data_IF_689122061308
#
_entry.id   IF_689122061308
#
_cell.length_a   1.000
_cell.length_b   1.000
_cell.length_c   1.000
_cell.angle_alpha   90.00
_cell.angle_beta   90.00
_cell.angle_gamma   90.00
#
_symmetry.space_group_name_H-M   'P 1'
#
loop_
_entity.id
_entity.type
_entity.pdbx_description
1 polymer ?
#
# COMPACT_ATOMS: atom_id res chain seq x y z
N UNK A 1 0.92 17.02 3.69
CA UNK A 1 0.69 15.92 2.51
C UNK A 1 1.41 15.17 2.43
N UNK A 2 1.13 14.06 1.78
CA UNK A 2 1.69 12.55 2.25
C UNK A 2 2.78 12.74 1.19
N UNK A 3 2.90 13.01 -0.32
CA UNK A 3 4.39 13.22 -1.46
C UNK A 3 5.79 13.54 -0.07
N UNK A 4 4.77 15.00 0.45
CA UNK A 4 6.10 16.15 0.72
C UNK A 4 6.43 14.96 2.61
N UNK A 5 5.79 14.44 2.83
CA UNK A 5 6.33 13.53 4.32
C UNK A 5 7.23 12.02 3.90
N UNK A 6 7.10 11.78 3.01
CA UNK A 6 8.02 10.80 2.51
C UNK A 6 8.89 11.02 1.49
N UNK A 7 9.15 11.93 0.85
CA UNK A 7 10.19 13.28 0.10
C UNK A 7 11.50 12.77 0.82
N UNK A 8 11.86 12.72 2.25
CA UNK A 8 12.95 11.96 2.31
C UNK A 8 13.39 11.24 2.36
N UNK A 9 12.33 9.82 2.54
CA UNK A 9 12.46 8.87 2.34
C UNK A 9 12.72 8.42 1.40
N UNK A 10 11.94 8.88 0.42
CA UNK A 10 11.82 8.71 -1.08
C UNK A 10 13.81 9.13 -1.66
N UNK A 11 14.59 10.10 -0.83
CA UNK A 11 15.52 10.47 -1.48
C UNK A 11 16.76 9.48 -1.36
N UNK A 12 16.65 9.31 0.36
CA UNK A 12 17.31 8.36 0.93
C UNK A 12 17.04 6.74 0.26
N UNK A 13 16.70 6.59 -0.23
CA UNK A 13 16.50 4.98 -1.34
C UNK A 13 16.48 5.31 -2.77
N UNK A 14 17.33 6.96 -3.34
CA UNK A 14 17.42 7.02 -4.43
C UNK A 14 16.40 7.40 -5.71
N UNK A 15 15.31 7.75 -4.62
CA UNK A 15 14.24 8.16 -5.92
C UNK A 15 14.27 9.68 -6.02
N UNK A 16 13.97 10.06 -6.84
CA UNK A 16 13.28 11.67 -7.31
C UNK A 16 11.86 11.22 -7.59
N UNK A 17 11.52 12.64 -7.28
CA UNK A 17 9.66 13.21 -7.21
C UNK A 17 9.70 14.36 -7.55
N UNK A 18 8.38 14.06 -8.73
CA UNK A 18 7.73 15.57 -9.29
C UNK A 18 6.52 15.39 -9.40
N UNK A 19 5.75 16.05 -9.50
CA UNK A 19 4.39 16.40 -9.66
C UNK A 19 3.93 17.31 -11.53
N UNK A 20 2.85 16.86 -11.93
CA UNK A 20 2.35 17.10 -12.71
C UNK A 20 1.15 17.51 -12.94
N UNK A 21 0.83 18.51 -13.18
CA UNK A 21 -0.90 18.88 -13.56
C UNK A 21 -1.23 19.85 -14.81
N UNK A 22 -2.26 19.93 -14.86
CA UNK A 22 -2.59 21.02 -16.04
C UNK A 22 -2.83 22.45 -15.34
N UNK A 23 -2.68 22.62 -14.17
CA UNK A 23 -2.87 24.01 -13.88
C UNK A 23 -1.85 24.66 -14.57
N UNK A 24 -2.14 26.11 -14.24
CA UNK A 24 -0.70 26.95 -14.61
C UNK A 24 -0.05 27.05 -13.67
N UNK A 25 1.35 27.70 -14.15
CA UNK A 25 2.61 27.95 -12.89
C UNK A 25 1.74 28.84 -11.72
N UNK A 26 1.06 29.89 -12.06
CA UNK A 26 0.90 30.67 -10.93
C UNK A 26 -0.21 29.59 -9.52
N UNK A 27 -0.90 28.94 -10.69
CA UNK A 27 -1.76 28.28 -9.52
C UNK A 27 -1.11 27.25 -8.76
N UNK A 28 0.20 26.76 -9.20
CA UNK A 28 0.79 25.67 -8.82
C UNK A 28 2.04 26.14 -7.75
N UNK A 29 2.13 27.53 -8.17
CA UNK A 29 3.25 28.13 -7.43
C UNK A 29 2.67 28.77 -5.88
N UNK A 30 1.43 29.06 -6.10
CA UNK A 30 0.60 28.90 -4.86
C UNK A 30 0.23 27.81 -4.05
N UNK A 31 -0.24 26.81 -4.28
CA UNK A 31 -0.08 25.53 -3.98
C UNK A 31 0.94 25.15 -3.24
N UNK A 32 2.35 24.82 -3.73
CA UNK A 32 3.50 24.75 -3.42
C UNK A 32 3.89 25.22 -2.52
N UNK A 33 3.43 27.00 -2.29
CA UNK A 33 3.71 28.20 -1.21
C UNK A 33 2.92 27.23 0.52
N UNK A 34 1.40 27.07 -0.53
CA UNK A 34 0.79 26.88 0.71
C UNK A 34 0.82 25.71 1.43
N UNK A 35 1.16 24.76 0.60
CA UNK A 35 1.38 23.24 1.08
C UNK A 35 2.92 23.01 1.19
N UNK A 36 4.08 23.91 1.31
CA UNK A 36 5.05 23.37 1.91
C UNK A 36 6.01 22.84 0.98
N UNK A 37 5.62 22.38 -0.21
CA UNK A 37 5.89 21.34 -1.45
C UNK A 37 7.14 21.80 -1.55
N UNK A 38 8.52 20.75 -1.75
CA UNK A 38 9.86 21.26 -1.98
C UNK A 38 10.34 20.51 -3.01
N UNK A 39 8.94 19.58 -3.56
CA UNK A 39 9.26 18.72 -4.85
C UNK A 39 9.11 19.66 -6.44
N UNK A 40 9.60 19.23 -7.18
CA UNK A 40 9.39 20.28 -8.57
C UNK A 40 7.41 19.29 -9.11
N UNK A 41 6.94 21.10 -9.20
CA UNK A 41 5.10 20.37 -9.73
C UNK A 41 5.61 21.18 -11.57
N UNK A 42 5.42 19.91 -12.31
CA UNK A 42 5.42 20.88 -13.90
C UNK A 42 3.55 21.31 -14.35
N UNK A 43 4.12 21.92 -15.16
CA UNK A 43 2.94 22.73 -15.31
C UNK A 43 2.74 22.39 -17.15
N UNK A 44 1.35 21.96 -16.88
CA UNK A 44 0.82 21.47 -18.18
C UNK A 44 -0.38 21.73 -18.53
N UNK A 45 -0.45 23.11 -18.65
CA UNK A 45 -1.88 23.64 -19.04
C UNK A 45 -2.68 23.73 -20.58
N UNK A 46 -1.97 22.86 -21.27
CA UNK A 46 -2.31 22.22 -22.62
C UNK A 46 -2.23 20.68 -23.11
N UNK A 47 -2.43 20.42 -21.48
CA UNK A 47 -2.18 18.59 -21.38
C UNK A 47 -1.94 17.79 -22.37
N UNK A 48 -0.50 18.35 -23.04
CA UNK A 48 0.16 17.48 -24.03
C UNK A 48 1.20 16.81 -23.79
N UNK A 49 1.65 16.92 -22.53
CA UNK A 49 2.39 16.10 -21.77
C UNK A 49 1.61 14.42 -21.15
N UNK A 50 0.56 15.13 -20.82
CA UNK A 50 -0.72 14.11 -19.96
C UNK A 50 -1.24 13.47 -20.86
N UNK A 51 -1.41 13.54 -22.48
CA UNK A 51 -1.80 13.12 -23.34
C UNK A 51 -1.24 12.29 -24.24
N UNK A 52 0.36 12.69 -24.13
CA UNK A 52 1.25 12.02 -24.48
C UNK A 52 1.83 10.39 -23.66
N UNK A 53 1.08 10.92 -22.19
CA UNK A 53 1.25 9.60 -21.63
C UNK A 53 -0.11 8.53 -21.82
N UNK A 54 -1.28 8.91 -22.21
CA UNK A 54 -2.44 8.37 -22.50
C UNK A 54 -3.50 8.39 -21.38
N UNK A 55 -3.19 9.36 -20.08
CA UNK A 55 -4.28 9.65 -19.11
C UNK A 55 -4.95 10.65 -18.72
N UNK A 56 -5.03 11.43 -19.84
CA UNK A 56 -6.35 12.30 -20.17
C UNK A 56 -7.63 12.11 -20.01
N UNK A 57 -8.52 12.58 -19.17
CA UNK A 57 -9.56 11.91 -18.73
C UNK A 57 -10.46 12.77 -19.96
N UNK A 58 -11.25 11.61 -20.35
CA UNK A 58 -12.26 12.48 -21.79
C UNK A 58 -13.28 12.05 -21.30
N UNK A 59 -13.35 11.51 -20.11
CA UNK A 59 -15.05 11.72 -19.45
C UNK A 59 -15.99 12.88 -18.87
N UNK A 60 -14.54 13.59 -18.73
CA UNK A 60 -14.71 14.82 -18.03
C UNK A 60 -14.66 16.55 -19.55
N UNK A 61 -16.09 16.37 -19.53
CA UNK A 61 -16.60 17.28 -20.33
C UNK A 61 -17.22 18.85 -19.83
N UNK A 62 -16.65 19.29 -18.86
CA UNK A 62 -16.99 20.38 -18.80
C UNK A 62 -15.41 21.73 -18.91
N UNK A 63 -15.84 22.42 -19.59
CA UNK A 63 -14.79 23.55 -20.19
C UNK A 63 -14.00 23.67 -19.09
N UNK A 64 -14.29 24.01 -18.27
CA UNK A 64 -12.94 24.46 -16.85
C UNK A 64 -12.28 23.11 -16.16
N UNK A 65 -12.71 21.67 -16.53
CA UNK A 65 -12.07 21.13 -16.49
C UNK A 65 -11.81 20.20 -17.19
N UNK A 66 -11.46 20.61 -18.88
CA UNK A 66 -11.11 20.22 -19.84
C UNK A 66 -9.77 20.13 -19.61
N UNK A 67 -8.73 18.69 -20.18
CA UNK A 67 -7.57 18.61 -19.54
C UNK A 67 -7.00 18.01 -18.50
N UNK A 68 -8.38 18.09 -17.58
CA UNK A 68 -7.80 17.02 -16.54
C UNK A 68 -7.64 15.69 -17.23
N UNK A 69 -6.45 14.93 -16.02
CA UNK A 69 -6.07 13.72 -16.25
C UNK A 69 -6.30 12.48 -15.06
N UNK A 70 -6.82 11.64 -15.52
CA UNK A 70 -6.47 10.48 -14.65
C UNK A 70 -5.58 10.71 -13.33
N UNK A 71 -5.81 10.56 -12.54
CA UNK A 71 -4.80 10.47 -11.26
C UNK A 71 -4.18 9.24 -11.16
N UNK A 72 -2.92 9.42 -10.85
CA UNK A 72 -1.95 8.37 -10.77
C UNK A 72 -0.48 8.61 -10.38
N UNK A 73 0.24 7.74 -10.62
CA UNK A 73 2.05 7.54 -10.46
C UNK A 73 2.15 6.78 -11.47
N UNK A 74 3.53 7.44 -12.08
CA UNK A 74 4.17 6.50 -12.68
C UNK A 74 5.47 6.01 -12.36
N UNK A 75 6.53 4.94 -12.12
CA UNK A 75 7.59 4.65 -11.69
C UNK A 75 8.63 4.71 -13.13
N UNK A 76 9.43 5.48 -13.09
CA UNK A 76 10.10 5.69 -14.24
C UNK A 76 11.95 5.15 -13.59
N UNK A 77 12.86 4.36 -14.35
CA UNK A 77 14.06 4.51 -14.54
C UNK A 77 14.82 5.44 -14.89
N UNK A 78 16.43 4.86 -14.29
CA UNK A 78 17.74 6.32 -14.46
C UNK A 78 17.18 6.65 -16.09
N UNK A 79 16.81 5.76 -17.35
CA UNK A 79 17.05 5.78 -18.68
C UNK A 79 15.37 6.36 -19.16
N UNK A 80 14.44 6.43 -18.22
CA UNK A 80 13.39 7.36 -18.78
C UNK A 80 12.43 6.47 -18.88
N UNK A 81 12.77 4.99 -18.65
CA UNK A 81 11.61 3.85 -19.07
C UNK A 81 10.84 3.40 -18.04
N UNK A 82 9.82 3.63 -18.42
CA UNK A 82 8.21 3.47 -17.27
C UNK A 82 8.77 2.02 -16.70
N UNK A 83 8.46 1.73 -15.79
CA UNK A 83 8.85 0.49 -15.08
C UNK A 83 7.83 0.15 -14.62
N UNK A 84 7.01 0.88 -13.42
CA UNK A 84 5.59 0.69 -13.13
C UNK A 84 4.22 1.93 -13.61
N UNK A 85 3.97 1.36 -13.28
CA UNK A 85 1.97 2.52 -13.22
C UNK A 85 0.66 2.29 -12.31
N UNK A 86 0.57 3.10 -11.49
CA UNK A 86 -0.68 2.92 -10.45
C UNK A 86 -1.52 4.27 -10.86
N UNK A 87 -2.63 3.67 -11.28
CA UNK A 87 -3.61 4.46 -11.47
C UNK A 87 -4.86 3.72 -11.22
N UNK A 88 -5.59 4.55 -11.26
CA UNK A 88 -6.91 3.83 -10.77
C UNK A 88 -8.58 4.72 -11.31
N UNK A 89 -9.27 4.23 -11.78
CA UNK A 89 -10.44 4.60 -12.75
C UNK A 89 -11.55 5.58 -11.72
N UNK A 90 -11.46 5.53 -10.41
CA UNK A 90 -11.76 6.05 -9.77
C UNK A 90 -11.00 7.32 -9.41
N UNK A 91 -11.04 8.70 -9.35
CA UNK A 91 -10.29 9.85 -9.23
C UNK A 91 -10.48 9.99 -7.67
N UNK A 92 -10.55 9.41 -6.94
CA UNK A 92 -10.96 9.34 -5.45
C UNK A 92 -9.92 8.66 -4.63
N UNK A 93 -9.89 6.90 -5.72
CA UNK A 93 -8.74 6.00 -4.99
C UNK A 93 -7.26 6.85 -5.26
N UNK A 94 -6.29 6.72 -4.59
CA UNK A 94 -5.23 6.82 -4.46
C UNK A 94 -3.95 5.90 -4.26
N UNK A 95 -3.25 5.30 -4.75
CA UNK A 95 -2.30 4.72 -4.07
C UNK A 95 -1.01 5.67 -3.63
N UNK A 96 -0.70 5.21 -2.12
CA UNK A 96 -0.02 6.15 -1.34
C UNK A 96 1.78 5.52 -1.90
N UNK A 97 2.55 6.85 -1.63
CA UNK A 97 3.77 6.61 -2.28
C UNK A 97 4.42 5.34 -1.61
N UNK A 98 4.28 5.29 -0.26
CA UNK A 98 4.80 4.47 0.74
C UNK A 98 4.25 2.89 0.18
N UNK A 99 2.96 2.89 -0.24
CA UNK A 99 2.56 1.39 -0.62
C UNK A 99 2.88 1.10 -1.86
N UNK A 100 3.67 1.94 -2.61
CA UNK A 100 4.42 1.35 -3.69
C UNK A 100 5.83 1.04 -3.81
N UNK A 101 6.40 1.57 -2.92
CA UNK A 101 7.50 1.37 -2.34
C UNK A 101 7.52 0.10 -1.63
N UNK A 102 6.45 -0.13 -0.68
CA UNK A 102 6.69 -1.21 0.10
C UNK A 102 6.00 -2.72 -0.63
N UNK A 103 5.49 -2.60 -1.85
CA UNK A 103 5.01 -3.41 -2.85
C UNK A 103 5.86 -3.72 -3.96
N UNK A 104 6.39 -2.33 -4.53
CA UNK A 104 6.99 -2.95 -5.79
C UNK A 104 8.72 -2.85 -5.14
N UNK A 105 9.02 -2.95 -4.13
CA UNK A 105 10.94 -2.58 -3.85
C UNK A 105 10.65 -3.48 -3.02
N UNK A 106 9.86 -4.10 -2.24
CA UNK A 106 9.82 -4.36 -0.40
C UNK A 106 10.61 -3.55 0.30
N UNK A 107 10.79 -2.05 0.48
CA UNK A 107 10.77 -1.12 1.59
C UNK A 107 9.66 -0.71 2.15
N UNK A 108 10.08 -0.88 3.13
CA UNK A 108 8.94 -0.71 4.46
C UNK A 108 9.31 0.90 4.65
N UNK A 109 8.81 2.08 4.07
CA UNK A 109 8.88 3.11 3.81
C UNK A 109 7.53 3.89 5.17
N UNK A 110 7.88 4.38 5.67
CA UNK A 110 7.23 4.99 7.17
C UNK A 110 6.24 3.70 7.85
N UNK A 111 6.93 2.76 7.61
CA UNK A 111 5.90 2.03 8.66
C UNK A 111 5.69 1.93 10.20
N UNK A 112 4.34 1.56 10.24
CA UNK A 112 3.96 1.77 11.81
C UNK A 112 4.07 -0.34 11.77
N UNK A 113 5.05 -0.57 12.82
CA UNK A 113 4.99 -2.02 13.40
C UNK A 113 4.99 -2.06 14.38
N UNK A 114 4.71 -3.34 15.11
CA UNK A 114 4.51 -4.35 16.19
C UNK A 114 5.24 -5.49 15.93
N UNK A 115 6.05 -6.14 17.29
CA UNK A 115 7.05 -7.22 17.05
C UNK A 115 6.14 -8.26 17.60
N UNK A 116 5.84 -9.40 17.72
CA UNK A 116 5.25 -10.09 18.61
C UNK A 116 6.16 -11.24 18.41
N UNK A 117 6.86 -11.92 19.60
CA UNK A 117 7.40 -13.33 20.01
C UNK A 117 6.32 -14.25 20.24
N UNK A 118 6.52 -15.28 19.18
CA UNK A 118 5.91 -16.35 19.47
C UNK A 118 6.89 -17.42 19.81
N UNK A 119 6.45 -18.89 19.89
CA UNK A 119 6.85 -20.00 20.15
C UNK A 119 7.87 -20.19 19.43
N UNK A 120 7.74 -20.36 17.95
CA UNK A 120 7.85 -20.87 16.93
C UNK A 120 8.49 -19.72 16.40
N UNK A 121 8.56 -18.61 16.08
CA UNK A 121 8.89 -17.60 15.29
C UNK A 121 8.57 -15.93 15.99
N UNK A 122 9.17 -15.16 15.14
CA UNK A 122 8.47 -13.64 15.21
C UNK A 122 7.91 -13.27 14.13
N UNK A 123 7.07 -12.16 14.68
CA UNK A 123 5.47 -11.82 13.62
C UNK A 123 5.86 -10.21 13.99
N UNK A 124 6.10 -9.64 12.41
CA UNK A 124 5.57 -8.12 12.72
C UNK A 124 5.02 -7.94 11.38
N UNK A 125 3.63 -7.43 11.91
CA UNK A 125 2.67 -6.90 11.10
C UNK A 125 3.13 -5.31 11.46
N UNK A 126 2.95 -4.88 10.19
CA UNK A 126 3.33 -3.57 9.58
C UNK A 126 2.18 -2.61 8.42
N UNK A 127 2.36 -1.65 8.45
CA UNK A 127 1.39 -0.95 7.21
C UNK A 127 2.55 -0.18 6.72
N UNK A 128 2.44 0.18 5.36
CA UNK A 128 2.88 1.04 4.88
C UNK A 128 2.82 2.74 5.13
N UNK A 129 1.71 2.89 5.64
CA UNK A 129 1.13 4.33 5.87
C UNK A 129 0.53 3.90 7.63
N UNK A 130 0.41 5.26 8.60
CA UNK A 130 0.06 5.59 9.62
C UNK A 130 -1.52 6.32 9.45
N UNK A 131 -1.43 7.31 8.50
CA UNK A 131 -2.50 8.67 8.47
C UNK A 131 -2.79 7.64 6.68
N UNK A 132 -4.24 8.00 6.94
CA UNK A 132 -4.95 7.43 5.76
C UNK A 132 -5.99 8.30 5.29
N UNK A 133 -6.58 8.43 4.24
CA UNK A 133 -7.74 9.39 3.86
C UNK A 133 -8.71 8.12 3.24
N UNK A 134 -9.85 8.60 2.87
CA UNK A 134 -10.72 8.19 1.92
C UNK A 134 -10.32 8.25 0.46
N UNK A 135 -10.73 6.86 0.04
CA UNK A 135 -10.14 6.03 -1.02
C UNK A 135 -8.38 5.72 -1.11
N UNK A 136 -7.78 5.96 -0.23
CA UNK A 136 -6.14 5.51 -0.02
C UNK A 136 -6.27 3.88 -0.19
N UNK A 137 -4.74 3.44 -1.19
CA UNK A 137 -4.57 2.20 -1.13
C UNK A 137 -3.12 2.24 -0.27
N UNK A 138 -3.25 1.31 0.47
CA UNK A 138 -2.03 1.39 1.41
C UNK A 138 -1.50 -0.46 1.20
N UNK A 139 -0.06 -0.73 1.75
CA UNK A 139 -0.04 -2.26 2.07
C UNK A 139 0.01 -2.62 3.10
N UNK A 140 -0.51 -3.32 3.61
CA UNK A 140 -0.04 -4.46 4.91
C UNK A 140 0.85 -5.32 4.61
N UNK A 141 1.85 -5.20 5.59
CA UNK A 141 3.08 -6.61 5.50
C UNK A 141 3.01 -7.41 6.52
N UNK A 142 3.45 -8.94 6.96
CA UNK A 142 3.60 -9.74 7.51
C UNK A 142 4.72 -10.19 7.44
N UNK A 143 5.77 -9.64 8.09
CA UNK A 143 6.85 -10.28 8.07
C UNK A 143 7.53 -11.59 9.22
N UNK A 144 7.45 -12.59 8.73
CA UNK A 144 7.74 -14.05 9.84
C UNK A 144 9.00 -14.45 9.80
N UNK A 145 9.88 -14.68 11.25
CA UNK A 145 11.09 -14.79 11.00
C UNK A 145 10.81 -16.16 12.16
N UNK A 146 10.80 -17.65 11.35
CA UNK A 146 11.14 -18.88 11.74
C UNK A 146 12.17 -18.96 13.12
N UNK A 147 12.47 -19.75 13.91
CA UNK A 147 13.29 -19.90 15.38
C UNK A 147 13.66 -21.40 13.63
N UNK A 148 15.52 -21.49 13.69
CA UNK A 148 16.22 -22.58 12.92
C UNK A 148 15.29 -23.98 13.51
N UNK A 149 14.89 -24.87 12.19
CA UNK A 149 14.36 -26.52 12.14
C UNK A 149 13.07 -26.27 12.18
N UNK A 150 12.68 -24.75 12.30
CA UNK A 150 10.49 -24.84 12.12
C UNK A 150 10.69 -24.62 10.59
N UNK A 151 9.14 -25.11 10.00
CA UNK A 151 8.94 -24.52 8.90
C UNK A 151 6.97 -24.49 9.27
N UNK A 152 6.57 -23.44 8.37
CA UNK A 152 5.17 -23.55 8.06
C UNK A 152 4.74 -23.86 6.69
N UNK A 153 3.51 -24.53 6.17
CA UNK A 153 2.71 -24.85 4.68
C UNK A 153 2.44 -23.73 4.23
N UNK A 154 2.86 -24.02 2.72
CA UNK A 154 2.14 -22.61 2.05
C UNK A 154 0.84 -23.08 1.32
N UNK A 155 0.67 -21.68 1.24
CA UNK A 155 -0.88 -22.12 0.44
C UNK A 155 -0.76 -23.21 -0.73
N UNK A 156 -2.05 -23.80 -1.05
CA UNK A 156 -1.60 -24.95 -1.79
C UNK A 156 -1.18 -26.35 -1.71
N UNK A 157 -0.83 -26.70 -0.34
CA UNK A 157 -0.26 -27.31 0.22
C UNK A 157 -1.39 -28.21 -0.04
N UNK A 158 -1.06 -30.06 -0.47
CA UNK A 158 -1.97 -31.22 -0.31
C UNK A 158 -2.29 -31.92 0.82
N UNK A 159 -3.03 -32.84 0.91
CA UNK A 159 -2.99 -33.49 1.61
C UNK A 159 -3.80 -32.71 3.30
N UNK A 160 -3.45 -33.73 4.62
CA UNK A 160 -4.40 -32.92 5.74
C UNK A 160 -2.88 -31.91 6.59
N UNK A 161 -2.40 -31.29 5.17
CA UNK A 161 -1.27 -30.12 5.78
C UNK A 161 -1.99 -28.76 6.00
N UNK A 162 -2.06 -28.19 7.23
CA UNK A 162 -2.34 -26.90 7.54
C UNK A 162 -1.62 -25.39 6.60
N UNK A 163 -2.15 -24.91 5.98
CA UNK A 163 -1.17 -23.79 5.58
C UNK A 163 -1.55 -22.86 6.12
N UNK A 164 -0.54 -21.80 6.23
CA UNK A 164 -0.47 -20.20 6.57
C UNK A 164 -2.08 -19.59 5.91
N UNK A 165 -2.59 -19.11 6.69
CA UNK A 165 -3.50 -18.11 6.16
C UNK A 165 -3.68 -16.89 6.99
N UNK A 166 -3.74 -15.78 6.54
CA UNK A 166 -4.21 -14.11 6.28
C UNK A 166 -5.75 -13.93 6.11
N UNK A 167 -6.26 -13.95 7.22
CA UNK A 167 -7.32 -12.82 7.26
C UNK A 167 -8.04 -12.04 7.88
N UNK A 168 -8.77 -11.06 7.63
CA UNK A 168 -9.04 -9.68 7.64
C UNK A 168 -9.92 -10.14 8.11
N UNK A 169 -11.23 -8.95 9.55
CA UNK A 169 -12.15 -8.75 9.21
C UNK A 169 -13.02 -8.07 8.09
N UNK A 170 -14.31 -8.26 8.29
CA UNK A 170 -14.81 -7.37 7.33
C UNK A 170 -15.49 -6.18 7.68
N UNK A 171 -15.74 -4.92 7.05
CA UNK A 171 -15.61 -3.73 7.20
C UNK A 171 -16.08 -2.91 5.98
N UNK A 172 -17.30 -1.89 6.22
CA UNK A 172 -17.63 -0.86 5.38
C UNK A 172 -16.62 -0.17 5.13
N UNK A 173 -15.88 0.23 5.84
CA UNK A 173 -14.62 1.58 5.72
C UNK A 173 -14.00 0.46 4.89
N UNK A 174 -13.47 -0.27 4.88
CA UNK A 174 -12.36 -0.67 3.98
C UNK A 174 -12.51 -2.02 3.02
N UNK A 175 -11.61 -2.26 1.94
CA UNK A 175 -11.60 -3.46 1.30
C UNK A 175 -10.41 -4.23 1.25
N UNK A 176 -10.04 -5.59 2.06
CA UNK A 176 -8.65 -5.64 1.88
C UNK A 176 -8.87 -6.91 0.32
N UNK A 177 -7.22 -6.75 -0.15
CA UNK A 177 -7.10 -7.72 -1.20
C UNK A 177 -6.34 -8.68 -0.86
N UNK A 178 -6.26 -10.15 -2.01
CA UNK A 178 -5.74 -11.40 -1.80
C UNK A 178 -4.66 -11.05 -0.85
N UNK A 179 -3.93 -12.03 0.03
CA UNK A 179 -2.69 -11.90 0.56
C UNK A 179 -1.58 -12.54 -0.87
N UNK A 180 -0.71 -11.88 -1.31
CA UNK A 180 0.47 -12.18 -1.91
C UNK A 180 1.58 -12.67 -1.28
N UNK A 181 1.34 -14.30 -1.01
CA UNK A 181 2.87 -14.92 -0.71
C UNK A 181 4.17 -14.72 -1.83
N UNK A 182 5.16 -15.23 -0.81
CA UNK A 182 6.30 -14.82 -1.76
C UNK A 182 6.94 -16.94 -2.36
N UNK A 183 7.48 -17.06 -2.87
CA UNK A 183 7.72 -18.19 -3.71
C UNK A 183 7.62 -19.82 -2.58
N UNK A 184 7.55 -20.18 -2.61
CA UNK A 184 7.75 -21.28 -1.20
C UNK A 184 8.69 -22.45 -1.77
N UNK A 185 9.26 -23.09 -0.74
CA UNK A 185 10.28 -24.05 -1.23
C UNK A 185 9.52 -25.70 -1.53
N UNK A 186 9.94 -26.68 -2.24
CA UNK A 186 9.53 -27.82 -1.93
C UNK A 186 10.70 -28.63 -1.06
N UNK A 187 9.96 -28.95 0.05
CA UNK A 187 10.80 -29.61 0.72
C UNK A 187 10.36 -31.12 1.22
N UNK A 188 11.10 -31.76 1.62
CA UNK A 188 10.72 -33.16 2.03
C UNK A 188 10.30 -32.48 3.70
N UNK A 189 9.33 -33.29 3.95
CA UNK A 189 8.59 -32.83 4.93
C UNK A 189 8.33 -34.44 5.93
N UNK A 190 8.36 -34.56 7.48
CA UNK A 190 8.43 -35.88 7.72
C UNK A 190 7.03 -36.57 7.81
N UNK A 191 7.53 -37.95 7.61
CA UNK A 191 6.46 -39.15 7.54
C UNK A 191 5.62 -38.94 5.89
N UNK A 192 6.23 -38.23 4.85
CA UNK A 192 5.67 -38.14 3.96
C UNK A 192 6.81 -37.86 2.24
N UNK A 193 6.93 -39.43 1.52
CA UNK A 193 7.70 -39.10 0.79
C UNK A 193 7.43 -37.94 -0.33
N UNK A 194 6.70 -36.96 -0.56
CA UNK A 194 6.31 -36.16 -1.16
C UNK A 194 6.96 -35.42 -0.87
N UNK A 195 7.07 -34.24 -1.62
CA UNK A 195 8.01 -32.85 -1.68
C UNK A 195 6.71 -31.99 -0.89
N UNK A 196 6.32 -31.07 -0.29
CA UNK A 196 5.60 -29.79 0.36
C UNK A 196 5.91 -28.74 0.27
N UNK A 197 5.26 -27.76 -0.44
CA UNK A 197 5.57 -26.12 -0.24
C UNK A 197 5.62 -25.84 1.08
N UNK A 198 6.71 -25.63 1.37
CA UNK A 198 6.54 -24.63 2.87
C UNK A 198 7.58 -23.67 3.06
N UNK A 199 7.72 -22.65 3.89
CA UNK A 199 8.85 -21.49 4.04
C UNK A 199 9.40 -22.01 5.32
N UNK A 200 10.42 -21.66 5.26
CA UNK A 200 11.42 -21.87 6.30
C UNK A 200 12.22 -20.16 6.61
N UNK A 201 13.07 -20.39 7.62
CA UNK A 201 13.45 -18.76 7.55
C UNK A 201 13.30 -18.22 8.05
N UNK A 202 13.44 -16.54 7.18
CA UNK A 202 12.80 -14.68 6.93
C UNK A 202 11.96 -15.16 5.72
N UNK A 203 10.34 -14.77 5.82
CA UNK A 203 9.90 -14.31 4.86
C UNK A 203 8.46 -13.19 4.85
N UNK A 204 8.61 -12.66 4.05
CA UNK A 204 7.45 -11.61 3.48
C UNK A 204 6.01 -11.73 2.85
N UNK A 205 4.98 -11.67 3.55
CA UNK A 205 3.42 -11.47 3.36
C UNK A 205 3.17 -10.59 2.93
N UNK A 206 2.86 -9.73 1.50
CA UNK A 206 1.61 -8.53 1.35
C UNK A 206 0.64 -8.77 1.50
N UNK A 207 -0.65 -7.54 1.51
CA UNK A 207 -1.81 -7.51 1.18
C UNK A 207 -2.11 -6.26 1.47
N UNK A 208 -2.81 -5.90 0.00
CA UNK A 208 -3.72 -4.13 -0.30
C UNK A 208 -4.62 -3.97 0.94
N UNK A 209 -3.97 -2.76 1.54
CA UNK A 209 -5.84 -2.42 1.83
C UNK A 209 -6.57 -0.84 1.13
N UNK A 210 -7.47 -1.11 1.02
CA UNK A 210 -8.12 0.57 0.26
C UNK A 210 -9.02 0.67 1.25
N UNK A 211 -9.11 1.97 1.51
CA UNK A 211 -9.92 2.77 2.24
C UNK A 211 -11.48 2.87 1.74
N UNK A 212 -12.44 2.95 2.09
CA UNK A 212 -13.53 3.70 1.19
C UNK A 212 -13.26 5.19 1.42
N UNK A 213 -14.83 5.71 0.60
CA UNK A 213 -14.92 7.05 1.16
C UNK A 213 -14.88 7.77 2.11
N UNK A 214 -14.69 8.88 2.21
CA UNK A 214 -14.73 9.49 3.67
C UNK A 214 -16.20 9.55 3.99
N UNK A 215 -17.60 9.29 3.54
CA UNK A 215 -18.63 8.70 3.91
C UNK A 215 -18.65 7.52 4.57
N UNK A 216 -17.69 6.53 4.11
CA UNK A 216 -17.76 5.32 4.35
C UNK A 216 -16.89 5.26 5.91
N UNK A 217 -15.98 5.85 5.76
CA UNK A 217 -15.66 5.98 7.05
C UNK A 217 -16.22 7.28 8.71
N UNK A 218 -16.78 7.84 7.89
CA UNK A 218 -17.77 8.85 9.08
C UNK A 218 -18.37 7.42 10.28
N UNK A 219 -19.05 6.64 9.83
CA UNK A 219 -19.84 5.60 11.16
C UNK A 219 -18.54 5.27 11.93
N UNK A 220 -17.15 5.12 11.50
CA UNK A 220 -15.80 4.64 12.33
C UNK A 220 -15.30 6.13 12.55
N UNK A 221 -15.55 7.06 13.01
CA UNK A 221 -15.22 8.48 13.67
C UNK A 221 -14.72 9.37 12.83
N UNK A 222 -15.19 8.92 11.22
CA UNK A 222 -14.55 10.33 10.31
C UNK A 222 -13.83 10.68 10.22
N UNK A 223 -13.56 12.10 10.11
CA UNK A 223 -12.29 12.21 9.67
C UNK A 223 -11.13 13.23 11.39
N UNK A 224 -10.43 12.85 11.73
CA UNK A 224 -9.39 12.74 12.67
C UNK A 224 -9.73 11.80 13.96
N UNK A 225 -10.41 11.11 13.44
CA UNK A 225 -10.51 9.42 14.48
C UNK A 225 -9.35 8.81 13.90
N UNK A 226 -9.28 7.73 15.42
CA UNK A 226 -8.39 6.65 14.99
C UNK A 226 -9.21 4.94 14.31
N UNK A 227 -8.72 4.46 13.70
CA UNK A 227 -9.85 3.28 12.82
C UNK A 227 -8.84 2.62 13.48
N UNK A 228 -8.61 1.17 14.01
CA UNK A 228 -8.59 -0.24 13.97
C UNK A 228 -8.84 -1.15 13.27
N UNK A 229 -8.27 -1.70 12.34
CA UNK A 229 -8.06 -2.47 11.44
C UNK A 229 -7.65 -4.13 12.07
N UNK A 230 -8.45 -4.87 12.04
CA UNK A 230 -8.14 -6.06 12.69
C UNK A 230 -7.69 -7.40 11.89
N UNK A 231 -7.51 -8.74 12.02
CA UNK A 231 -6.70 -9.63 11.25
C UNK A 231 -6.69 -10.68 11.52
N UNK A 232 -6.28 -11.83 11.40
CA UNK A 232 -5.80 -13.37 12.29
C UNK A 232 -4.76 -13.98 11.48
N UNK A 233 -3.70 -14.02 11.41
CA UNK A 233 -2.37 -14.64 11.09
C UNK A 233 -3.17 -16.14 11.60
N UNK A 234 -3.19 -17.60 10.93
CA UNK A 234 -3.54 -18.62 11.09
C UNK A 234 -2.38 -19.43 10.69
N UNK A 235 -1.18 -20.58 11.08
CA UNK A 235 -0.32 -21.28 11.15
C UNK A 235 -0.43 -22.86 11.80
N UNK A 236 0.53 -23.34 11.15
CA UNK A 236 0.66 -24.86 12.26
C UNK A 236 2.17 -24.97 11.78
N UNK A 237 3.34 -24.91 13.04
CA UNK A 237 4.53 -24.85 12.90
C UNK A 237 4.92 -26.35 12.87
N UNK A 238 6.36 -27.10 12.17
CA UNK A 238 6.25 -28.27 12.06
C UNK A 238 7.77 -27.85 12.17
N UNK A 239 8.28 -29.21 12.67
CA UNK A 239 9.49 -29.46 12.18
C UNK A 239 10.26 -31.02 11.71
N UNK A 240 11.04 -31.42 11.71
CA UNK A 240 11.51 -32.45 10.56
C UNK A 240 10.84 -34.01 11.38
N UNK A 241 10.42 -33.80 12.34
CA UNK A 241 9.54 -35.07 12.86
C UNK A 241 8.10 -34.86 13.54
N UNK A 242 7.53 -33.51 13.75
CA UNK A 242 6.49 -32.90 14.23
C UNK A 242 5.81 -32.00 13.99
N UNK A 243 4.38 -32.10 13.68
CA UNK A 243 3.65 -30.82 13.64
C UNK A 243 3.37 -30.50 15.12
N UNK A 244 2.97 -29.02 15.27
CA UNK A 244 2.40 -28.66 16.49
C UNK A 244 0.90 -28.18 16.67
N UNK A 245 -0.29 -28.43 17.48
CA UNK A 245 -1.63 -27.81 16.84
C UNK A 245 -1.57 -26.41 16.19
N UNK A 246 -2.50 -26.10 15.36
CA UNK A 246 -2.97 -25.02 14.58
C UNK A 246 -3.19 -23.62 15.59
N UNK A 247 -2.45 -22.43 15.06
CA UNK A 247 -2.74 -21.43 16.20
C UNK A 247 -3.10 -20.22 15.06
N UNK A 248 -3.98 -19.20 15.97
CA UNK A 248 -4.29 -18.34 15.55
C UNK A 248 -3.86 -17.14 16.19
N UNK A 249 -3.01 -15.81 15.39
CA UNK A 249 -2.46 -14.85 16.15
C UNK A 249 -3.32 -13.45 15.56
N UNK A 250 -4.09 -12.97 16.85
CA UNK A 250 -4.74 -11.56 16.46
C UNK A 250 -3.62 -10.38 15.95
N UNK A 251 -4.10 -9.92 14.79
CA UNK A 251 -3.53 -8.80 14.57
C UNK A 251 -4.33 -7.58 14.76
N UNK A 252 -3.08 -6.51 14.63
CA UNK A 252 -4.20 -4.82 14.58
C UNK A 252 -3.55 -4.07 14.22
N UNK A 253 -4.10 -3.07 13.15
CA UNK A 253 -3.18 -1.95 12.92
C UNK A 253 -4.18 -0.92 13.31
N UNK A 254 -3.48 0.51 13.70
CA UNK A 254 -3.89 1.28 13.93
C UNK A 254 -3.73 2.51 12.98
N UNK A 255 -5.16 3.34 12.23
CA UNK A 255 -4.83 4.15 11.71
C UNK A 255 -5.19 5.49 11.91
N UNK A 256 -4.60 6.79 11.76
CA UNK A 256 -5.37 7.74 11.70
C UNK A 256 -5.96 8.31 10.31
N UNK A 257 -7.10 8.84 10.49
CA UNK A 257 -8.06 9.28 9.37
C UNK A 257 -8.08 10.76 8.98
N UNK A 258 -7.41 11.24 7.93
CA UNK A 258 -7.23 12.44 7.80
C UNK A 258 -8.73 12.60 6.74
N UNK A 259 -8.69 14.34 7.21
CA UNK A 259 -10.01 14.60 5.92
C UNK A 259 -9.01 15.29 4.65
N UNK A 260 -9.51 15.18 3.23
CA UNK A 260 -9.20 15.70 1.87
C UNK A 260 -9.03 17.20 2.15
N UNK A 261 -7.68 17.73 2.23
CA UNK A 261 -7.80 19.57 1.78
C UNK A 261 -8.85 19.58 0.69
N UNK A 262 -9.95 20.61 0.69
CA UNK A 262 -10.65 20.81 0.20
C UNK A 262 -10.49 23.04 -0.22
N UNK A 263 -9.96 23.29 0.36
CA UNK A 263 -8.91 24.47 0.11
C UNK A 263 -8.80 25.02 -1.47
N UNK A 264 -10.08 25.96 -1.60
CA UNK A 264 -9.52 26.48 -3.30
C UNK A 264 -8.84 27.50 -3.20
N UNK A 265 -7.85 27.44 -4.37
CA UNK A 265 -7.20 28.23 -4.65
C UNK A 265 -7.91 29.69 -4.80
N UNK A 266 -7.19 30.90 -4.66
CA UNK A 266 -7.51 32.26 -4.96
C UNK A 266 -8.56 32.74 -6.54
N UNK A 267 -9.17 33.19 -6.37
CA UNK A 267 -10.63 33.56 -7.22
C UNK A 267 -9.57 33.45 -8.45
N UNK A 268 -8.75 34.62 -8.67
CA UNK A 268 -8.47 35.45 -9.25
C UNK A 268 -6.83 34.53 -10.01
N UNK A 269 -6.59 33.55 -9.64
CA UNK A 269 -5.99 31.92 -10.33
C UNK A 269 -6.20 31.26 -10.84
N UNK A 270 -7.95 31.29 -10.70
CA UNK A 270 -9.14 30.16 -11.08
C UNK A 270 -8.74 30.06 -12.40
N UNK A 271 -9.15 29.14 -13.37
CA UNK A 271 -9.26 28.87 -14.79
C UNK A 271 -10.06 29.70 -15.21
N UNK A 272 -10.13 30.22 -16.04
CA UNK A 272 -11.19 31.01 -16.81
C UNK A 272 -11.85 30.11 -17.79
#
# INVERSE_FOLDING_TARGET
MELERSLPVLREEGFGLAGISYDSVAVLENFAARRKITYPLLSDPESKVIRSFGILNEQVQQAMQAGIPYPGTFVVDAEGRVIAKYFEKDYRQRYSVSGILADRFGKDVGAFSSEQKLDFFQLTPAASDRIVRGGQHIVLSLEVRLKPGYHVYAPGVKKDYIPIRWDMALSDGWKSGIPSYPQARNEMVAGDPDLAPVYSGRFRIIRELVFGAESQLKPLGGSNAEITVKGTFRYQACTEKLCFPPQDVPLEWKFHVESFDRERVPDQLRRK
#
